data_IF_512356446976
#
_entry.id   IF_512356446976
#
_cell.length_a   1.000
_cell.length_b   1.000
_cell.length_c   1.000
_cell.angle_alpha   90.00
_cell.angle_beta   90.00
_cell.angle_gamma   90.00
#
_symmetry.space_group_name_H-M   'P 1'
#
loop_
_entity.id
_entity.type
_entity.pdbx_description
1 polymer ?
#
# COMPACT_ATOMS: atom_id res chain seq x y z
N UNK A 1 -2.34 -10.33 21.63
CA UNK A 1 -1.53 -9.23 22.11
C UNK A 1 -2.23 -7.89 21.55
N UNK A 2 -1.88 -7.20 22.68
CA UNK A 2 -2.53 -5.26 22.22
C UNK A 2 -1.29 -4.98 21.08
N UNK A 3 -2.09 -5.08 19.99
CA UNK A 3 -1.27 -4.34 18.71
C UNK A 3 -0.52 -2.94 19.36
N UNK A 4 0.94 -3.53 19.13
CA UNK A 4 1.63 -2.49 19.36
C UNK A 4 1.67 -0.75 19.07
N UNK A 5 1.85 0.04 20.22
CA UNK A 5 1.56 1.18 19.89
C UNK A 5 2.07 1.73 18.82
N UNK A 6 1.60 2.54 17.69
CA UNK A 6 2.43 2.80 16.66
C UNK A 6 3.64 4.10 16.82
N UNK A 7 4.23 4.00 16.16
CA UNK A 7 5.50 5.00 16.47
C UNK A 7 4.67 6.10 16.23
N UNK A 8 5.03 7.07 16.81
CA UNK A 8 4.72 8.92 16.85
C UNK A 8 5.26 9.58 15.78
N UNK A 9 4.67 9.88 14.59
CA UNK A 9 5.30 10.79 13.08
C UNK A 9 4.65 11.93 13.32
N UNK A 10 5.29 12.70 12.65
CA UNK A 10 5.11 14.14 12.09
C UNK A 10 3.83 13.58 11.04
N UNK A 11 2.51 14.18 10.82
CA UNK A 11 2.03 14.21 9.94
C UNK A 11 2.16 14.84 9.00
N UNK A 12 2.12 14.61 7.68
CA UNK A 12 1.80 14.87 6.32
C UNK A 12 0.97 14.88 5.42
N UNK A 13 0.50 16.55 4.97
CA UNK A 13 -0.38 16.48 3.49
C UNK A 13 -0.28 16.14 2.36
N UNK A 14 -0.98 15.31 1.99
CA UNK A 14 -0.51 15.37 0.40
C UNK A 14 -1.86 15.50 -0.17
N UNK A 15 -2.50 16.46 -0.77
CA UNK A 15 -3.43 16.17 -1.61
C UNK A 15 -4.82 16.71 -0.41
N UNK A 16 -5.75 15.61 -0.39
CA UNK A 16 -6.84 15.09 0.46
C UNK A 16 -6.61 14.06 1.71
N UNK A 17 -5.12 13.37 1.49
CA UNK A 17 -4.86 12.08 2.19
C UNK A 17 -3.78 12.82 3.30
N UNK A 18 -3.73 12.72 4.11
CA UNK A 18 -2.87 12.72 5.51
C UNK A 18 -2.06 11.21 6.11
N UNK A 19 -1.12 11.43 6.40
CA UNK A 19 0.43 10.37 5.87
C UNK A 19 1.16 10.44 7.41
N UNK A 20 0.94 9.75 8.33
CA UNK A 20 1.82 9.80 9.93
C UNK A 20 0.82 10.04 10.56
N UNK A 21 1.08 10.79 12.02
CA UNK A 21 0.77 11.13 13.16
C UNK A 21 -0.20 9.63 13.25
N UNK A 22 -1.76 10.15 13.55
CA UNK A 22 -2.63 9.51 14.22
C UNK A 22 -3.08 8.77 13.43
N UNK A 23 -2.77 9.14 11.92
CA UNK A 23 -3.82 8.98 10.63
C UNK A 23 -3.73 7.10 9.95
N UNK A 24 -4.75 6.75 9.74
CA UNK A 24 -4.69 4.90 8.91
C UNK A 24 -3.16 4.99 8.07
N UNK A 25 -2.73 3.98 8.12
CA UNK A 25 -1.80 3.56 7.44
C UNK A 25 -2.01 3.53 5.77
N UNK A 26 -1.20 4.10 4.87
CA UNK A 26 -2.36 4.82 3.68
C UNK A 26 -1.42 3.49 2.76
N UNK A 27 -2.00 3.16 1.61
CA UNK A 27 -1.89 2.38 0.62
C UNK A 27 -1.33 3.26 -0.53
N UNK A 28 -0.27 2.81 -0.78
CA UNK A 28 0.29 3.73 -2.36
C UNK A 28 0.46 2.76 -3.32
N UNK A 29 0.18 2.98 -4.41
CA UNK A 29 0.31 2.48 -5.53
C UNK A 29 1.27 3.22 -6.83
N UNK A 30 2.02 2.64 -8.32
CA UNK A 30 2.58 3.08 -9.17
C UNK A 30 2.19 2.24 -10.54
N UNK A 31 2.04 3.42 -11.70
CA UNK A 31 1.76 3.29 -12.80
C UNK A 31 2.94 2.50 -13.34
N UNK A 32 3.00 1.61 -14.28
CA UNK A 32 4.09 1.15 -15.68
C UNK A 32 3.77 1.50 -17.21
N UNK A 33 2.71 2.76 -16.76
CA UNK A 33 2.39 3.28 -18.02
C UNK A 33 3.32 3.92 -18.29
N UNK A 34 3.86 4.43 -20.05
CA UNK A 34 4.68 5.15 -20.62
C UNK A 34 3.95 7.03 -20.12
N UNK A 35 4.25 7.42 -19.25
CA UNK A 35 3.16 8.92 -18.34
C UNK A 35 3.27 9.99 -19.46
N UNK A 36 3.89 9.96 -20.75
CA UNK A 36 3.58 10.51 -21.88
C UNK A 36 2.14 10.39 -22.88
N UNK A 37 1.88 9.31 -22.38
CA UNK A 37 0.60 8.62 -23.00
C UNK A 37 -0.59 8.78 -22.08
N UNK A 38 -1.40 10.23 -22.20
CA UNK A 38 -2.22 10.69 -21.29
C UNK A 38 -3.37 9.12 -20.94
N UNK A 39 -3.44 8.85 -21.90
CA UNK A 39 -5.15 7.99 -22.42
C UNK A 39 -5.27 6.57 -21.15
N UNK A 40 -3.68 6.26 -21.49
CA UNK A 40 -3.18 4.70 -20.77
C UNK A 40 -3.12 5.28 -19.27
N UNK A 41 -2.18 6.04 -19.16
CA UNK A 41 -2.00 6.40 -17.65
C UNK A 41 -3.47 6.64 -16.36
N UNK A 42 -4.12 7.29 -17.07
CA UNK A 42 -5.29 8.00 -16.84
C UNK A 42 -6.21 6.76 -16.35
N UNK A 43 -6.32 5.58 -17.49
CA UNK A 43 -7.11 4.30 -17.38
C UNK A 43 -6.28 3.38 -16.17
N UNK A 44 -4.99 3.17 -16.16
CA UNK A 44 -4.66 3.16 -15.14
C UNK A 44 -4.64 3.55 -13.69
N UNK A 45 -4.02 4.91 -14.09
CA UNK A 45 -4.76 5.13 -12.29
C UNK A 45 -5.91 5.36 -11.78
N UNK A 46 -7.20 5.37 -12.88
CA UNK A 46 -8.45 4.69 -12.51
C UNK A 46 -8.40 3.43 -12.03
N UNK A 47 -8.07 2.45 -12.32
CA UNK A 47 -8.13 1.07 -12.15
C UNK A 47 -7.32 1.26 -10.44
N UNK A 48 -6.15 1.58 -10.42
CA UNK A 48 -5.35 1.84 -9.45
C UNK A 48 -6.01 2.14 -7.90
N UNK A 49 -6.80 3.22 -8.23
CA UNK A 49 -7.72 4.54 -7.46
C UNK A 49 -8.90 3.82 -7.09
N UNK A 50 -10.13 2.50 -8.18
CA UNK A 50 -10.94 1.94 -8.15
C UNK A 50 -10.41 0.69 -6.57
N UNK A 51 -9.13 -0.08 -6.94
CA UNK A 51 -8.72 -1.04 -6.46
C UNK A 51 -8.42 -0.32 -4.95
N UNK A 52 -8.64 0.76 -4.81
CA UNK A 52 -8.33 1.33 -3.54
C UNK A 52 -7.23 1.89 -3.45
N UNK A 53 -6.26 2.55 -3.92
CA UNK A 53 -5.05 2.89 -3.96
C UNK A 53 -5.23 4.49 -3.76
N UNK A 54 -4.63 4.72 -2.24
CA UNK A 54 -4.82 5.86 -1.58
C UNK A 54 -4.03 7.16 -2.07
N UNK A 55 -3.05 6.82 -3.12
CA UNK A 55 -2.32 7.68 -3.60
C UNK A 55 -1.16 6.73 -5.24
N UNK A 56 -1.60 7.33 -6.02
CA UNK A 56 -0.87 6.95 -7.19
C UNK A 56 0.57 7.79 -7.36
N UNK A 57 1.67 6.68 -7.64
CA UNK A 57 2.41 7.70 -8.22
C UNK A 57 2.95 7.33 -10.13
N UNK A 58 3.14 8.43 -10.42
CA UNK A 58 3.78 8.37 -11.86
C UNK A 58 5.11 8.43 -12.20
N UNK A 59 5.78 7.92 -13.46
CA UNK A 59 7.40 8.48 -13.86
C UNK A 59 7.12 9.52 -14.26
N UNK A 60 7.99 11.07 -14.02
CA UNK A 60 8.57 12.30 -14.95
C UNK A 60 9.97 12.18 -15.21
N UNK A 61 10.34 11.46 -15.95
CA UNK A 61 11.60 11.19 -16.50
C UNK A 61 11.54 11.73 -18.12
N UNK A 62 10.63 12.36 -18.94
CA UNK A 62 10.77 13.55 -20.10
C UNK A 62 10.25 14.80 -19.98
N UNK A 63 10.30 15.48 -20.84
CA UNK A 63 9.43 16.77 -21.21
C UNK A 63 8.25 16.39 -21.81
N UNK A 64 7.99 14.84 -22.47
CA UNK A 64 6.70 14.45 -22.72
C UNK A 64 5.97 14.49 -21.53
N UNK A 65 6.46 13.22 -20.69
CA UNK A 65 5.73 12.85 -19.65
C UNK A 65 5.64 14.05 -18.71
N UNK A 66 6.54 15.01 -18.18
CA UNK A 66 6.16 16.21 -17.82
C UNK A 66 4.84 17.10 -18.62
N UNK A 67 5.01 17.36 -19.47
CA UNK A 67 3.71 17.79 -20.59
C UNK A 67 2.39 17.27 -20.40
N UNK A 68 2.55 15.92 -19.97
CA UNK A 68 1.42 15.26 -20.12
C UNK A 68 0.70 15.18 -18.60
N UNK A 69 1.23 15.92 -17.44
CA UNK A 69 0.71 15.25 -16.09
C UNK A 69 -0.13 16.30 -15.33
N UNK A 70 -0.79 17.44 -15.63
CA UNK A 70 -1.87 18.49 -16.04
C UNK A 70 -2.85 18.16 -16.87
N UNK A 71 -2.81 17.29 -18.22
CA UNK A 71 -3.80 16.59 -18.78
C UNK A 71 -4.10 15.73 -18.03
N UNK A 72 -3.41 14.56 -17.60
CA UNK A 72 -3.57 13.29 -16.70
C UNK A 72 -4.79 13.89 -15.30
N UNK A 73 -4.15 14.86 -14.65
CA UNK A 73 -5.26 15.11 -13.42
C UNK A 73 -6.58 15.75 -13.74
N UNK A 74 -6.35 16.85 -14.81
CA UNK A 74 -7.68 17.53 -15.46
C UNK A 74 -8.72 16.68 -15.99
N UNK A 75 -7.90 15.38 -16.53
CA UNK A 75 -8.68 14.47 -16.97
C UNK A 75 -9.34 13.24 -15.95
N UNK A 76 -8.85 12.68 -14.82
CA UNK A 76 -9.20 12.23 -13.96
C UNK A 76 -10.03 13.34 -12.80
N UNK A 77 -9.82 14.19 -12.84
CA UNK A 77 -10.66 15.02 -12.32
C UNK A 77 -12.20 15.09 -13.19
N UNK A 78 -12.13 14.99 -14.08
CA UNK A 78 -13.44 15.47 -15.11
C UNK A 78 -14.40 13.90 -15.51
N UNK A 79 -13.41 12.55 -14.36
CA UNK A 79 -14.08 11.39 -14.02
C UNK A 79 -14.37 11.39 -12.54
N UNK A 80 -14.16 12.33 -12.11
CA UNK A 80 -14.49 12.09 -10.72
C UNK A 80 -13.58 11.80 -9.94
N UNK A 81 -12.29 10.91 -10.42
CA UNK A 81 -11.21 10.56 -9.70
C UNK A 81 -10.44 11.64 -8.98
N UNK A 82 -10.58 11.83 -7.83
CA UNK A 82 -9.45 12.81 -7.04
C UNK A 82 -8.33 11.96 -6.28
N UNK A 83 -7.97 10.68 -6.70
CA UNK A 83 -6.97 10.43 -6.04
C UNK A 83 -5.53 11.32 -6.53
N UNK A 84 -4.36 11.87 -5.29
CA UNK A 84 -3.30 12.25 -5.15
C UNK A 84 -2.43 11.87 -6.55
N UNK A 85 -1.82 12.25 -7.42
CA UNK A 85 -0.98 12.30 -7.93
C UNK A 85 0.54 12.41 -7.87
N UNK A 86 1.40 11.85 -7.77
CA UNK A 86 2.96 11.91 -6.93
C UNK A 86 3.88 11.84 -8.12
N UNK A 87 4.86 12.67 -8.34
CA UNK A 87 5.37 12.93 -9.30
C UNK A 87 6.86 12.11 -8.76
N UNK A 88 7.55 11.06 -9.53
CA UNK A 88 8.78 10.96 -9.55
C UNK A 88 10.02 10.60 -10.39
N UNK A 89 10.64 11.54 -9.58
CA UNK A 89 11.86 12.28 -10.47
C UNK A 89 13.05 11.43 -10.05
N UNK A 90 14.06 11.01 -11.19
CA UNK A 90 14.81 10.90 -11.27
C UNK A 90 16.00 11.90 -12.16
N UNK A 91 17.20 11.72 -12.09
CA UNK A 91 18.17 12.42 -12.77
C UNK A 91 17.92 13.89 -13.53
N UNK A 92 17.26 14.22 -14.00
CA UNK A 92 17.15 15.55 -14.81
C UNK A 92 15.40 16.47 -13.69
N UNK A 93 15.14 15.77 -12.93
CA UNK A 93 13.71 16.41 -11.94
C UNK A 93 14.08 17.80 -11.97
N UNK A 94 15.02 18.40 -11.23
CA UNK A 94 15.25 19.72 -11.42
C UNK A 94 15.06 20.60 -12.31
N UNK A 95 15.69 20.05 -13.54
CA UNK A 95 15.01 20.40 -14.88
C UNK A 95 13.78 20.69 -15.26
N UNK A 96 13.17 20.04 -14.85
CA UNK A 96 11.35 19.29 -15.01
C UNK A 96 10.80 20.28 -14.53
N UNK A 97 11.53 20.67 -13.18
CA UNK A 97 10.14 21.32 -12.30
C UNK A 97 10.12 22.74 -12.30
N UNK A 98 11.29 23.64 -12.90
CA UNK A 98 11.49 24.48 -13.61
C UNK A 98 11.14 24.70 -14.98
N UNK A 99 11.21 24.04 -15.51
CA UNK A 99 10.72 24.03 -16.95
C UNK A 99 9.17 23.98 -16.96
N UNK A 100 8.25 23.26 -16.27
CA UNK A 100 7.05 22.69 -16.02
C UNK A 100 6.37 23.53 -14.71
N UNK A 101 6.05 24.36 -14.54
CA UNK A 101 5.41 24.60 -13.05
C UNK A 101 4.02 24.47 -13.33
N UNK A 102 3.19 24.17 -14.25
CA UNK A 102 1.97 23.67 -14.51
C UNK A 102 2.12 22.23 -14.25
N UNK A 103 2.82 21.63 -14.12
CA UNK A 103 3.22 19.95 -13.86
C UNK A 103 3.13 20.03 -12.28
N UNK A 104 4.21 21.04 -11.98
CA UNK A 104 4.84 21.25 -10.71
C UNK A 104 3.49 21.29 -9.64
N UNK A 105 2.38 22.40 -10.18
CA UNK A 105 1.57 22.62 -9.86
C UNK A 105 0.28 21.48 -9.30
N UNK A 106 0.00 21.02 -10.21
CA UNK A 106 -0.38 19.57 -10.73
C UNK A 106 -0.44 18.30 -9.55
N UNK A 107 1.05 18.25 -9.43
CA UNK A 107 1.47 17.04 -8.68
C UNK A 107 1.10 17.30 -7.21
N UNK A 108 0.43 16.38 -6.47
CA UNK A 108 0.60 16.95 -5.04
C UNK A 108 1.66 16.39 -4.04
N UNK A 109 2.50 15.55 -4.33
CA UNK A 109 3.53 15.24 -3.55
C UNK A 109 4.95 15.04 -4.91
N UNK A 110 6.02 15.31 -4.70
CA UNK A 110 7.74 14.88 -5.11
C UNK A 110 7.89 13.99 -4.13
N UNK A 111 8.46 12.97 -5.56
CA UNK A 111 9.27 11.48 -5.06
C UNK A 111 11.21 11.88 -5.82
N UNK A 112 11.77 11.92 -4.50
CA UNK A 112 13.16 12.48 -5.17
C UNK A 112 13.94 11.76 -4.41
N UNK A 113 14.61 11.06 -5.14
CA UNK A 113 15.98 9.54 -4.93
C UNK A 113 17.12 10.78 -4.71
N UNK A 114 17.78 11.11 -3.55
CA UNK A 114 18.99 12.00 -3.73
C UNK A 114 20.05 11.32 -4.70
N UNK A 115 20.18 9.73 -4.52
CA UNK A 115 21.29 9.13 -4.81
C UNK A 115 21.53 9.29 -6.49
N UNK A 116 20.20 9.45 -7.06
CA UNK A 116 19.97 10.29 -8.83
C UNK A 116 19.91 11.18 -8.95
N UNK A 117 20.11 12.10 -8.41
CA UNK A 117 19.60 13.73 -8.56
C UNK A 117 21.16 14.41 -9.51
N UNK A 118 22.37 13.60 -9.66
CA UNK A 118 23.49 13.97 -10.30
C UNK A 118 24.91 13.29 -9.49
N UNK A 119 25.95 13.51 -9.66
CA UNK A 119 27.24 13.42 -9.32
C UNK A 119 28.32 14.57 -8.79
N UNK A 120 28.96 14.29 -7.72
CA UNK A 120 29.77 15.27 -7.23
C UNK A 120 28.77 16.65 -6.75
N UNK A 121 29.88 17.60 -6.80
CA UNK A 121 28.80 19.05 -6.89
C UNK A 121 27.93 19.67 -7.12
N UNK A 122 27.54 19.03 -8.35
CA UNK A 122 25.85 19.60 -9.21
C UNK A 122 24.93 18.61 -7.98
N UNK A 123 25.43 17.58 -7.61
CA UNK A 123 24.02 16.90 -7.00
C UNK A 123 23.34 17.64 -5.49
N UNK A 124 24.09 18.40 -5.19
CA UNK A 124 23.77 19.45 -3.59
C UNK A 124 22.72 20.22 -3.99
N UNK A 125 22.97 20.77 -5.45
CA UNK A 125 22.52 22.16 -6.23
C UNK A 125 21.21 21.53 -6.90
N UNK A 126 21.10 20.59 -7.37
CA UNK A 126 20.19 19.92 -8.26
C UNK A 126 19.31 19.43 -7.32
N UNK A 127 19.31 18.95 -6.14
CA UNK A 127 18.79 18.58 -4.94
C UNK A 127 17.84 19.85 -4.11
N UNK A 128 18.87 20.63 -3.83
CA UNK A 128 18.64 21.70 -3.32
C UNK A 128 17.24 22.25 -4.54
N UNK A 129 17.37 22.44 -5.85
CA UNK A 129 16.80 23.33 -6.79
C UNK A 129 15.17 22.13 -6.73
N UNK A 130 15.23 20.93 -6.66
CA UNK A 130 13.87 20.19 -6.17
C UNK A 130 13.61 20.65 -5.06
N UNK A 131 13.79 20.60 -4.08
CA UNK A 131 13.35 21.55 -2.65
C UNK A 131 12.84 22.87 -2.86
N UNK A 132 13.33 23.82 -3.18
CA UNK A 132 13.12 24.88 -3.60
C UNK A 132 12.13 25.04 -4.48
N UNK A 133 11.96 24.32 -5.45
CA UNK A 133 10.67 23.68 -6.27
C UNK A 133 9.25 23.56 -5.17
N UNK A 134 9.81 22.74 -4.41
CA UNK A 134 8.42 21.52 -3.14
C UNK A 134 8.12 23.20 -2.69
N UNK A 135 9.26 23.54 -1.80
CA UNK A 135 8.57 25.04 -1.21
C UNK A 135 8.31 25.89 -1.85
N UNK A 136 8.31 26.40 -3.40
CA UNK A 136 7.43 26.86 -4.11
C UNK A 136 6.13 26.76 -4.43
N UNK A 137 5.65 25.57 -4.73
CA UNK A 137 4.60 25.30 -5.13
C UNK A 137 4.11 24.92 -3.68
N UNK A 138 4.24 24.62 -2.53
CA UNK A 138 3.78 23.71 -1.49
C UNK A 138 3.36 22.69 -1.79
N UNK A 139 4.64 21.78 -1.97
CA UNK A 139 4.53 20.05 -2.16
C UNK A 139 5.16 19.29 -1.05
N UNK A 140 4.59 18.69 -0.38
CA UNK A 140 5.26 17.44 0.40
C UNK A 140 6.72 16.74 -0.80
N UNK A 141 7.49 16.28 -0.26
CA UNK A 141 8.78 15.41 -0.95
C UNK A 141 8.91 13.98 0.08
N UNK A 142 8.68 12.75 -0.97
CA UNK A 142 9.14 11.93 -0.35
C UNK A 142 10.75 11.57 -0.91
N UNK A 143 11.59 11.66 0.44
CA UNK A 143 12.88 11.23 -0.22
C UNK A 143 13.12 10.02 0.18
N UNK A 144 13.31 9.66 -1.53
CA UNK A 144 13.47 8.25 -0.85
C UNK A 144 14.94 7.55 -1.46
N UNK A 145 15.53 7.16 -0.46
CA UNK A 145 17.07 6.42 -1.13
C UNK A 145 16.47 5.14 -0.78
N UNK A 146 17.38 4.18 -1.93
CA UNK A 146 17.39 3.07 -2.59
C UNK A 146 18.74 2.79 -2.05
N UNK A 147 19.08 1.38 -1.46
CA UNK A 147 20.45 0.17 -2.34
C UNK A 147 21.32 0.86 -3.23
N UNK A 148 21.12 0.33 -4.23
CA UNK A 148 21.23 0.38 -5.54
C UNK A 148 21.68 1.79 -6.55
N UNK A 149 21.66 2.68 -5.06
CA UNK A 149 21.70 4.52 -5.77
C UNK A 149 22.39 4.78 -4.47
N UNK A 150 23.30 4.47 -3.46
CA UNK A 150 23.79 5.32 -2.90
C UNK A 150 24.74 5.89 -2.75
N UNK A 151 24.89 7.10 -2.27
CA UNK A 151 26.26 7.79 -2.72
C UNK A 151 27.57 7.23 -2.19
N UNK A 152 28.51 6.67 -2.93
CA UNK A 152 29.77 6.10 -2.82
C UNK A 152 30.79 6.90 -1.97
N UNK A 153 30.62 8.26 -2.28
CA UNK A 153 31.60 8.96 -1.37
C UNK A 153 31.32 8.78 0.12
N UNK A 154 29.72 9.16 0.56
CA UNK A 154 29.37 8.55 2.08
C UNK A 154 29.97 7.21 2.36
N UNK A 155 29.50 6.35 1.09
CA UNK A 155 29.39 4.98 1.88
C UNK A 155 31.56 4.77 1.92
N UNK A 156 32.29 4.97 0.98
CA UNK A 156 33.77 5.26 1.41
C UNK A 156 33.94 6.21 3.03
N UNK A 157 33.88 7.10 3.34
CA UNK A 157 33.82 7.42 4.17
C UNK A 157 33.11 6.87 5.86
N UNK A 158 31.89 6.39 5.46
CA UNK A 158 31.79 5.50 6.67
C UNK A 158 32.35 4.25 6.86
N UNK A 159 32.76 3.76 5.41
CA UNK A 159 33.86 2.24 5.90
C UNK A 159 35.31 2.75 6.35
N UNK A 160 35.90 3.95 6.16
CA UNK A 160 37.38 4.32 6.30
C UNK A 160 37.26 5.02 8.04
N UNK A 161 35.79 5.52 8.53
CA UNK A 161 35.56 5.73 10.02
C UNK A 161 35.53 4.42 10.77
N UNK A 162 35.09 3.29 10.18
CA UNK A 162 34.34 2.28 10.80
C UNK A 162 35.96 1.36 10.45
N UNK A 163 37.09 1.19 10.11
CA UNK A 163 38.26 1.06 10.28
C UNK A 163 39.33 1.31 11.38
N UNK A 164 38.67 2.42 11.69
CA UNK A 164 39.27 3.12 12.72
C UNK A 164 38.83 2.59 14.43
N UNK A 165 38.00 1.94 14.03
CA UNK A 165 37.17 1.51 15.67
C UNK A 165 38.07 0.53 16.21
N UNK A 166 37.93 0.27 16.64
CA UNK A 166 38.70 -1.06 18.31
C UNK A 166 37.62 -2.26 17.84
N UNK A 167 36.82 -2.13 17.31
CA UNK A 167 35.71 -3.13 17.26
C UNK A 167 34.79 -2.88 16.09
N UNK A 168 35.26 -2.97 14.76
CA UNK A 168 34.59 -2.53 13.28
C UNK A 168 33.41 -3.49 13.30
N UNK A 169 32.50 -2.59 12.60
CA UNK A 169 31.00 -3.50 12.42
C UNK A 169 31.71 -4.04 11.12
N UNK A 170 30.87 -5.09 10.55
CA UNK A 170 30.85 -5.72 9.39
C UNK A 170 30.31 -4.84 8.31
N UNK A 171 31.06 -5.34 7.14
CA UNK A 171 30.74 -4.17 5.85
C UNK A 171 29.47 -3.55 5.31
N UNK A 172 28.70 -4.79 5.47
CA UNK A 172 27.34 -4.72 5.31
C UNK A 172 26.30 -4.20 6.08
N UNK A 173 26.95 -4.42 7.86
CA UNK A 173 26.27 -3.12 8.70
C UNK A 173 26.43 -1.76 8.86
N UNK A 174 27.87 -1.77 7.76
CA UNK A 174 27.70 0.07 7.72
C UNK A 174 27.43 0.47 6.64
N UNK A 175 27.14 -0.55 5.30
CA UNK A 175 26.31 -0.08 4.21
C UNK A 175 24.80 0.04 4.29
N UNK A 176 24.22 -1.04 5.76
CA UNK A 176 22.90 -0.23 5.88
C UNK A 176 22.81 0.60 6.44
N UNK A 177 23.41 1.49 7.81
CA UNK A 177 24.13 2.53 8.38
C UNK A 177 23.73 3.61 7.78
N UNK A 178 24.95 3.68 6.22
CA UNK A 178 25.24 4.51 5.40
C UNK A 178 23.64 4.70 5.01
N UNK A 179 22.78 3.73 4.49
CA UNK A 179 21.57 4.05 3.43
C UNK A 179 20.85 5.06 4.80
N UNK A 180 20.59 4.65 6.17
CA UNK A 180 19.79 5.56 6.82
C UNK A 180 20.56 7.34 6.87
N UNK A 181 21.68 7.11 7.44
CA UNK A 181 22.56 8.71 7.43
C UNK A 181 22.28 9.09 5.99
N UNK A 182 22.15 8.75 4.98
CA UNK A 182 21.87 9.09 3.31
C UNK A 182 20.28 9.93 3.59
N UNK A 183 19.31 9.24 3.89
CA UNK A 183 18.08 9.43 4.03
C UNK A 183 17.77 10.67 5.58
N UNK A 184 18.65 10.88 6.63
CA UNK A 184 18.65 11.49 7.38
C UNK A 184 19.44 12.87 6.88
N UNK A 185 20.53 12.78 6.70
CA UNK A 185 21.35 14.02 6.09
C UNK A 185 19.98 14.33 4.50
N UNK A 186 20.00 13.90 4.30
CA UNK A 186 19.06 14.99 2.91
C UNK A 186 17.76 15.14 3.55
N UNK A 187 17.31 14.64 4.39
CA UNK A 187 16.18 15.20 5.10
C UNK A 187 16.68 16.55 5.85
N UNK A 188 17.68 16.54 6.66
CA UNK A 188 17.82 17.77 7.07
C UNK A 188 18.67 18.54 6.29
N UNK A 189 18.88 18.53 4.92
CA UNK A 189 19.38 19.23 4.12
C UNK A 189 17.85 20.50 3.05
N UNK A 190 17.14 19.02 3.61
CA UNK A 190 15.73 19.67 2.69
C UNK A 190 15.38 20.59 3.88
N UNK A 191 15.19 20.60 4.96
CA UNK A 191 15.19 21.49 6.48
C UNK A 191 15.88 22.76 5.93
N UNK A 192 16.93 22.78 5.74
CA UNK A 192 17.70 23.82 5.59
C UNK A 192 17.43 24.34 4.10
N UNK A 193 17.07 24.52 3.65
CA UNK A 193 16.49 25.09 1.72
C UNK A 193 15.24 24.82 2.61
N UNK A 194 14.15 25.53 3.67
CA UNK A 194 13.46 25.50 4.07
C UNK A 194 11.87 24.83 3.71
N UNK A 195 11.82 23.61 3.32
CA UNK A 195 10.71 22.23 3.88
C UNK A 195 10.61 22.07 5.05
N UNK A 196 9.42 22.51 5.66
CA UNK A 196 8.68 21.87 6.44
C UNK A 196 9.08 20.81 7.00
N UNK A 197 9.15 20.47 8.45
CA UNK A 197 9.29 19.17 8.08
C UNK A 197 8.09 18.33 8.19
N UNK A 198 7.06 18.68 8.56
CA UNK A 198 5.49 17.86 8.14
C UNK A 198 4.94 18.16 6.52
N UNK A 199 6.31 18.41 5.90
CA UNK A 199 6.25 18.08 4.48
C UNK A 199 7.03 16.87 3.88
N UNK A 200 7.89 16.55 4.69
CA UNK A 200 8.96 15.57 4.74
C UNK A 200 8.49 14.24 5.25
N UNK A 201 8.79 13.10 3.97
CA UNK A 201 8.11 11.61 4.28
C UNK A 201 9.68 10.82 3.70
N UNK A 202 10.25 9.64 4.67
CA UNK A 202 11.88 9.26 4.24
C UNK A 202 10.99 8.11 3.82
N UNK A 203 11.93 7.54 3.27
CA UNK A 203 12.14 5.72 2.96
C UNK A 203 13.45 5.52 2.53
N UNK A 204 13.85 4.23 2.69
CA UNK A 204 15.00 3.51 2.39
C UNK A 204 15.41 1.92 2.09
N UNK A 205 14.71 1.83 1.06
CA UNK A 205 14.83 0.73 0.56
C UNK A 205 15.73 -0.23 0.40
N UNK A 206 15.90 -1.84 0.44
CA UNK A 206 16.91 -2.47 -0.05
C UNK A 206 16.09 -3.55 -0.41
N UNK A 207 16.45 -5.00 -1.06
CA UNK A 207 15.52 -6.26 -1.21
C UNK A 207 15.72 -7.00 -0.42
N UNK A 208 16.59 -7.16 0.77
CA UNK A 208 16.81 -8.17 1.25
C UNK A 208 15.62 -8.20 2.51
N UNK A 209 15.07 -9.24 2.90
CA UNK A 209 13.81 -8.82 3.89
C UNK A 209 14.50 -8.46 5.47
N UNK A 210 15.24 -8.85 5.79
CA UNK A 210 15.98 -8.37 7.26
C UNK A 210 16.69 -7.26 7.07
N UNK A 211 17.71 -6.77 6.02
CA UNK A 211 18.48 -5.39 6.19
C UNK A 211 16.93 -4.68 6.07
N UNK A 212 15.86 -4.76 5.42
CA UNK A 212 14.99 -3.94 5.19
C UNK A 212 14.43 -3.63 7.06
N UNK A 213 14.08 -4.88 7.58
CA UNK A 213 13.76 -4.74 9.01
C UNK A 213 14.98 -3.63 9.85
N UNK A 214 16.16 -4.01 9.45
CA UNK A 214 17.32 -3.38 10.64
C UNK A 214 17.36 -1.78 10.16
N UNK A 215 17.30 -1.58 8.30
CA UNK A 215 17.38 0.05 8.27
C UNK A 215 15.96 0.47 9.02
N UNK A 216 14.81 -0.11 8.87
CA UNK A 216 13.66 0.69 9.29
C UNK A 216 13.43 0.59 10.37
N UNK A 217 14.05 -0.10 11.38
CA UNK A 217 14.33 -0.05 13.13
C UNK A 217 15.39 1.21 13.22
N UNK A 218 16.08 1.47 12.35
CA UNK A 218 17.22 2.60 12.71
C UNK A 218 16.82 3.77 12.37
N UNK A 219 16.07 4.05 11.61
CA UNK A 219 15.18 5.09 11.04
C UNK A 219 13.99 5.67 11.73
N UNK A 220 13.26 4.32 12.75
CA UNK A 220 12.13 4.87 13.97
C UNK A 220 12.95 5.00 14.55
N UNK A 221 14.31 4.71 15.06
CA UNK A 221 15.03 4.94 16.49
C UNK A 221 15.59 6.50 16.14
N UNK A 222 15.57 7.03 15.19
CA UNK A 222 16.68 8.17 15.03
C UNK A 222 15.97 9.67 14.68
N UNK A 223 14.51 9.34 14.22
CA UNK A 223 13.62 10.35 13.53
C UNK A 223 12.57 10.15 13.97
N UNK A 224 11.68 10.94 13.52
CA UNK A 224 10.40 11.21 13.47
C UNK A 224 9.64 11.31 12.42
N UNK A 225 10.11 11.59 11.55
CA UNK A 225 9.55 11.69 9.80
C UNK A 225 8.73 10.51 9.81
N UNK A 226 7.50 11.13 8.79
CA UNK A 226 6.93 9.77 8.17
C UNK A 226 7.38 9.13 7.49
N UNK A 227 7.12 7.74 8.20
CA UNK A 227 8.39 6.57 6.66
C UNK A 227 6.95 6.30 5.85
N UNK A 228 7.52 5.65 4.84
CA UNK A 228 6.82 5.25 3.83
C UNK A 228 7.72 3.47 3.72
N UNK A 229 6.99 2.31 3.96
CA UNK A 229 7.50 1.41 3.74
C UNK A 229 7.66 0.45 2.32
N UNK A 230 8.25 -0.03 1.89
CA UNK A 230 8.37 -1.06 0.38
C UNK A 230 9.83 -1.92 0.46
N UNK A 231 9.78 -2.99 0.48
CA UNK A 231 10.85 -3.88 -0.10
C UNK A 231 10.82 -3.45 -1.53
N UNK A 232 12.43 -2.99 -1.93
CA UNK A 232 12.14 -3.04 -3.36
C UNK A 232 12.65 -4.58 -4.09
N UNK A 233 12.47 -4.61 -5.69
CA UNK A 233 12.79 -5.80 -6.10
C UNK A 233 12.42 -7.40 -5.26
N UNK A 234 11.19 -7.02 -5.17
CA UNK A 234 10.81 -8.49 -4.30
C UNK A 234 10.50 -9.51 -4.97
N UNK A 235 10.22 -9.56 -6.57
CA UNK A 235 10.12 -10.65 -7.22
C UNK A 235 8.60 -10.67 -7.50
N UNK A 236 8.52 -11.85 -8.58
CA UNK A 236 7.43 -12.24 -9.14
C UNK A 236 6.63 -13.33 -8.57
N UNK A 237 4.80 -13.13 -8.53
CA UNK A 237 4.35 -13.86 -8.07
C UNK A 237 4.47 -14.10 -6.64
N UNK A 238 4.13 -15.17 -6.40
CA UNK A 238 4.44 -16.12 -4.69
C UNK A 238 5.43 -15.73 -4.20
N UNK A 239 6.64 -15.38 -4.49
CA UNK A 239 8.04 -14.95 -4.06
C UNK A 239 7.49 -13.25 -3.42
N UNK A 240 7.31 -12.61 -4.26
CA UNK A 240 7.21 -11.25 -4.55
C UNK A 240 6.47 -10.77 -3.27
N UNK A 241 5.13 -12.06 -2.97
CA UNK A 241 3.89 -11.80 -2.13
C UNK A 241 4.45 -12.05 -1.24
N UNK A 242 5.12 -13.02 -0.46
CA UNK A 242 5.73 -13.84 0.60
C UNK A 242 6.78 -12.65 1.40
N UNK A 243 8.11 -12.23 0.52
CA UNK A 243 9.25 -11.62 0.98
C UNK A 243 8.14 -9.89 1.10
N UNK A 244 7.57 -9.45 0.48
CA UNK A 244 6.97 -7.93 0.64
C UNK A 244 6.34 -8.87 1.94
N UNK A 245 5.40 -8.79 2.45
CA UNK A 245 4.27 -9.29 3.64
C UNK A 245 5.55 -9.75 4.73
N UNK A 246 6.72 -10.60 4.55
CA UNK A 246 7.36 -10.88 5.63
C UNK A 246 8.13 -9.34 6.35
N UNK A 247 9.02 -8.79 5.47
CA UNK A 247 9.56 -7.47 5.15
C UNK A 247 8.24 -6.58 6.21
N UNK A 248 7.17 -6.65 5.64
CA UNK A 248 6.33 -5.01 5.56
C UNK A 248 5.49 -5.43 7.73
N UNK A 249 5.45 -6.88 7.62
CA UNK A 249 4.40 -7.47 8.17
C UNK A 249 5.44 -7.33 9.81
N UNK A 250 6.58 -7.57 9.71
CA UNK A 250 7.29 -7.12 11.41
C UNK A 250 7.54 -5.77 11.11
N UNK A 251 7.51 -5.15 10.36
CA UNK A 251 7.53 -3.36 10.57
C UNK A 251 6.52 -3.55 10.87
N UNK A 252 5.49 -3.50 11.05
CA UNK A 252 4.16 -3.04 10.77
C UNK A 252 3.28 -3.24 12.53
N UNK A 253 3.87 -4.38 12.68
CA UNK A 253 3.48 -5.29 14.22
C UNK A 253 4.41 -4.39 14.96
N UNK A 254 5.84 -3.86 15.12
CA UNK A 254 6.07 -2.91 15.62
C UNK A 254 5.88 -1.65 15.82
N UNK A 255 4.61 -1.30 15.09
CA UNK A 255 4.21 0.31 14.88
C UNK A 255 5.34 0.90 13.77
N UNK A 256 5.76 0.62 13.16
CA UNK A 256 6.78 1.34 12.29
C UNK A 256 6.31 1.58 10.84
N UNK A 257 6.10 2.33 10.51
CA UNK A 257 5.29 2.41 8.83
C UNK A 257 4.06 3.22 8.81
N UNK A 258 3.98 4.56 8.44
CA UNK A 258 2.87 5.52 7.76
C UNK A 258 2.19 5.38 6.47
N UNK A 259 2.97 4.56 5.62
CA UNK A 259 2.65 4.82 4.27
C UNK A 259 3.22 3.37 3.57
N UNK A 260 2.21 2.45 2.60
CA UNK A 260 3.08 1.28 2.52
C UNK A 260 2.84 0.74 0.51
N UNK A 261 3.97 0.66 -0.23
CA UNK A 261 3.62 0.11 -1.71
C UNK A 261 4.55 -1.71 -1.45
N UNK A 262 3.61 -2.31 -1.89
CA UNK A 262 3.86 -3.59 -2.55
C UNK A 262 4.60 -3.27 -3.96
N UNK A 263 6.22 -3.34 -3.87
CA UNK A 263 6.97 -3.47 -5.03
C UNK A 263 6.60 -4.73 -5.54
N UNK A 264 5.70 -5.48 -6.25
CA UNK A 264 5.72 -6.76 -7.20
C UNK A 264 5.85 -6.15 -8.42
N UNK A 265 6.78 -7.64 -9.24
CA UNK A 265 6.97 -7.59 -10.51
C UNK A 265 5.79 -8.19 -10.86
N UNK A 266 4.83 -7.02 -11.88
CA UNK A 266 3.42 -7.95 -12.87
C UNK A 266 3.87 -9.54 -13.26
N UNK A 267 2.83 -10.16 -13.76
CA UNK A 267 3.02 -11.38 -14.80
C UNK A 267 2.82 -11.00 -15.91
N UNK A 268 3.30 -11.38 -16.88
CA UNK A 268 2.96 -11.27 -18.38
C UNK A 268 1.74 -11.02 -18.29
N UNK A 269 1.07 -9.88 -18.89
CA UNK A 269 -0.37 -9.47 -18.59
C UNK A 269 -1.37 -9.28 -17.51
N UNK A 270 -0.63 -9.28 -16.51
CA UNK A 270 -0.78 -9.20 -15.25
C UNK A 270 -1.68 -7.83 -14.68
N UNK A 271 -2.14 -7.94 -13.71
CA UNK A 271 -3.39 -6.97 -13.65
C UNK A 271 -2.17 -5.68 -12.37
N UNK A 272 -2.10 -4.96 -12.81
CA UNK A 272 -1.68 -3.67 -11.84
C UNK A 272 -2.15 -3.28 -10.56
N UNK A 273 -3.40 -4.02 -10.25
CA UNK A 273 -4.10 -3.41 -9.50
C UNK A 273 -3.70 -4.47 -7.99
N UNK A 274 -2.92 -5.74 -8.19
CA UNK A 274 -2.72 -6.80 -7.75
C UNK A 274 -1.66 -6.34 -6.19
N UNK A 275 -1.01 -5.01 -6.44
CA UNK A 275 0.29 -4.38 -5.81
C UNK A 275 -0.80 -3.82 -5.02
N UNK A 276 -2.04 -3.11 -5.17
CA UNK A 276 -2.75 -2.61 -4.03
C UNK A 276 -3.39 -3.37 -3.17
N UNK A 277 -3.83 -4.52 -3.86
CA UNK A 277 -4.88 -5.89 -3.28
C UNK A 277 -3.93 -6.39 -1.80
N UNK A 278 -2.46 -6.79 -2.29
CA UNK A 278 -1.62 -7.06 -1.84
C UNK A 278 -1.40 -6.51 -0.34
N UNK A 279 -1.53 -5.46 -0.95
CA UNK A 279 -0.80 -4.00 0.31
C UNK A 279 -2.32 -3.60 0.85
N UNK A 280 -3.12 -3.83 1.08
CA UNK A 280 -4.93 -3.88 1.72
C UNK A 280 -4.79 -5.16 3.00
N UNK A 281 -4.21 -6.72 1.51
CA UNK A 281 -4.14 -7.69 2.51
C UNK A 281 -3.16 -7.90 4.00
N UNK A 282 -1.63 -7.35 3.35
CA UNK A 282 -1.35 -7.10 4.56
C UNK A 282 -1.84 -6.68 5.99
N UNK A 283 -1.98 -5.18 5.78
CA UNK A 283 -3.10 -4.28 6.11
C UNK A 283 -4.22 -5.02 7.06
N UNK A 284 -4.86 -5.49 6.83
CA UNK A 284 -6.16 -6.27 6.94
C UNK A 284 -5.31 -7.73 7.91
N UNK A 285 -4.66 -8.60 7.18
CA UNK A 285 -4.08 -9.66 7.91
C UNK A 285 -3.37 -9.49 9.57
N UNK A 286 -3.06 -8.30 9.32
CA UNK A 286 -2.42 -7.75 10.73
C UNK A 286 -3.58 -6.90 11.64
N UNK A 287 -5.07 -7.17 11.35
CA UNK A 287 -5.73 -6.06 12.19
C UNK A 287 -5.42 -4.27 12.26
N UNK A 288 -4.22 -3.93 11.37
CA UNK A 288 -4.49 -2.45 11.39
C UNK A 288 -5.54 -1.69 10.39
N UNK A 289 -6.07 -2.17 9.44
CA UNK A 289 -7.14 -1.44 8.56
C UNK A 289 -8.15 -2.94 8.30
N UNK A 290 -9.40 -2.31 7.39
CA UNK A 290 -10.50 -3.31 6.81
C UNK A 290 -10.49 -2.48 5.83
N UNK A 291 -10.60 -2.97 4.53
CA UNK A 291 -10.95 -2.98 3.22
C UNK A 291 -12.18 -2.64 2.84
N UNK A 292 -12.08 -4.54 2.75
CA UNK A 292 -13.26 -5.26 2.70
C UNK A 292 -13.32 -6.41 3.42
N UNK A 293 -14.32 -6.90 3.22
CA UNK A 293 -15.22 -8.23 4.49
C UNK A 293 -14.09 -9.59 3.88
N UNK A 294 -13.83 -10.19 4.69
CA UNK A 294 -12.87 -11.10 5.02
C UNK A 294 -13.59 -12.24 4.72
N UNK A 295 -12.90 -13.16 3.96
CA UNK A 295 -13.44 -14.26 3.79
C UNK A 295 -13.17 -15.59 4.13
N UNK A 296 -13.33 -16.44 5.21
CA UNK A 296 -12.54 -17.43 5.46
C UNK A 296 -12.88 -18.79 4.99
N UNK A 297 -11.96 -19.11 4.13
CA UNK A 297 -12.61 -21.19 3.89
C UNK A 297 -11.23 -21.65 4.38
N UNK A 298 -11.97 -22.61 4.04
CA UNK A 298 -11.08 -24.24 4.76
C UNK A 298 -9.96 -24.25 3.28
N UNK A 299 -8.86 -25.14 3.86
CA UNK A 299 -8.04 -25.05 2.30
C UNK A 299 -8.11 -26.58 1.77
N UNK A 300 -9.31 -27.52 2.11
CA UNK A 300 -9.79 -28.79 1.58
C UNK A 300 -8.92 -30.35 2.26
N UNK A 301 -9.51 -31.05 1.81
CA UNK A 301 -8.85 -32.03 2.52
C UNK A 301 -9.52 -33.46 1.92
N UNK A 302 -9.34 -34.49 2.04
CA UNK A 302 -10.07 -36.07 1.59
C UNK A 302 -11.69 -36.05 2.46
N UNK A 303 -11.79 -34.91 2.84
CA UNK A 303 -13.48 -35.53 3.39
C UNK A 303 -14.21 -34.23 1.96
N UNK A 304 -13.30 -33.41 1.63
CA UNK A 304 -14.16 -32.64 0.25
C UNK A 304 -13.53 -32.72 -0.67
N UNK A 305 -14.03 -33.76 -1.61
CA UNK A 305 -13.24 -33.81 -2.86
C UNK A 305 -14.24 -33.28 -4.35
N UNK A 306 -15.19 -32.56 -3.80
CA UNK A 306 -15.77 -31.64 -4.80
C UNK A 306 -15.18 -30.16 -4.68
N UNK A 307 -15.01 -29.53 -5.73
CA UNK A 307 -14.26 -28.33 -5.57
C UNK A 307 -15.49 -27.03 -5.12
N UNK A 308 -17.14 -27.26 -5.26
CA UNK A 308 -17.67 -26.42 -4.94
C UNK A 308 -17.49 -25.50 -4.04
N UNK A 309 -16.72 -26.03 -2.52
CA UNK A 309 -16.81 -24.78 -1.91
C UNK A 309 -15.47 -23.86 -1.96
N UNK A 310 -14.79 -24.18 -3.22
CA UNK A 310 -13.50 -23.67 -3.13
C UNK A 310 -14.44 -22.70 -4.45
N UNK A 311 -14.98 -22.68 -5.29
CA UNK A 311 -15.86 -22.39 -6.31
C UNK A 311 -16.72 -21.12 -5.20
N UNK A 312 -17.60 -21.65 -4.65
CA UNK A 312 -17.98 -20.83 -3.68
C UNK A 312 -17.82 -19.15 -3.06
N UNK A 313 -16.43 -20.06 -2.59
CA UNK A 313 -15.39 -19.34 -1.80
C UNK A 313 -15.39 -17.88 -2.64
N UNK A 314 -14.42 -17.93 -4.23
CA UNK A 314 -13.90 -16.96 -4.97
C UNK A 314 -15.33 -16.40 -5.34
N UNK A 315 -16.19 -16.85 -5.75
CA UNK A 315 -17.29 -16.03 -6.53
C UNK A 315 -17.76 -15.10 -5.19
N UNK A 316 -17.96 -15.53 -3.88
CA UNK A 316 -18.27 -14.91 -2.53
C UNK A 316 -17.25 -13.34 -2.94
N UNK A 317 -15.87 -13.87 -2.60
CA UNK A 317 -15.24 -12.73 -2.27
C UNK A 317 -14.58 -11.98 -3.72
N UNK A 318 -15.21 -12.79 -4.45
CA UNK A 318 -15.38 -11.64 -5.71
C UNK A 318 -16.21 -10.31 -5.51
N UNK A 319 -17.58 -11.12 -5.54
CA UNK A 319 -19.00 -10.47 -5.15
C UNK A 319 -18.86 -9.48 -4.10
N UNK A 320 -18.25 -9.59 -2.40
CA UNK A 320 -18.01 -8.65 -1.64
C UNK A 320 -16.76 -7.59 -2.08
N UNK A 321 -15.69 -7.89 -3.19
CA UNK A 321 -15.19 -6.78 -3.33
C UNK A 321 -15.68 -5.59 -4.60
N UNK A 322 -16.31 -6.10 -5.47
CA UNK A 322 -17.71 -5.64 -6.67
C UNK A 322 -18.34 -5.11 -5.87
N UNK A 323 -19.34 -5.58 -4.80
CA UNK A 323 -20.04 -4.96 -3.77
C UNK A 323 -19.34 -3.84 -2.98
N UNK A 324 -18.00 -3.77 -2.21
CA UNK A 324 -18.12 -2.93 -1.73
C UNK A 324 -18.12 -1.66 -1.73
N UNK A 325 -17.49 -0.79 -2.66
CA UNK A 325 -17.62 0.27 -3.23
C UNK A 325 -19.21 1.11 -3.19
N UNK A 326 -19.92 0.17 -3.35
CA UNK A 326 -21.39 0.48 -3.48
C UNK A 326 -21.84 0.75 -2.03
N UNK A 327 -21.28 -0.53 -1.40
CA UNK A 327 -21.79 -0.69 0.21
C UNK A 327 -20.86 0.69 1.23
N UNK A 328 -19.46 1.05 0.54
CA UNK A 328 -18.61 2.04 1.92
C UNK A 328 -19.81 3.13 1.23
N UNK A 329 -20.26 3.50 0.03
CA UNK A 329 -21.03 4.82 -0.27
C UNK A 329 -22.57 5.19 0.43
N UNK A 330 -22.77 3.72 0.98
CA UNK A 330 -24.42 3.66 1.61
C UNK A 330 -24.23 3.38 3.01
N UNK A 331 -23.03 2.53 3.75
CA UNK A 331 -23.24 1.99 4.81
C UNK A 331 -21.75 2.26 5.42
N UNK A 332 -21.34 2.33 6.92
CA UNK A 332 -20.38 2.54 7.57
C UNK A 332 -19.92 1.03 8.08
N UNK A 333 -18.80 0.65 8.03
CA UNK A 333 -17.97 -0.49 8.90
C UNK A 333 -18.45 -1.72 7.96
N UNK A 334 -18.93 -1.82 6.97
CA UNK A 334 -19.11 -3.19 6.26
C UNK A 334 -17.84 -3.89 5.95
N UNK A 335 -16.40 -3.10 5.76
CA UNK A 335 -15.56 -3.50 5.93
C UNK A 335 -14.84 -4.59 6.22
N UNK A 336 -15.32 -4.05 7.73
CA UNK A 336 -14.68 -4.91 8.76
C UNK A 336 -15.71 -6.39 8.97
N UNK A 337 -17.18 -6.89 8.33
CA UNK A 337 -17.63 -7.69 8.31
C UNK A 337 -16.74 -9.02 7.94
N UNK A 338 -16.81 -10.25 8.52
CA UNK A 338 -15.90 -11.59 8.36
C UNK A 338 -17.36 -12.60 7.83
N UNK A 339 -16.58 -13.29 6.51
CA UNK A 339 -17.37 -14.40 6.40
C UNK A 339 -17.11 -15.75 6.54
N UNK A 340 -17.39 -17.01 6.98
CA UNK A 340 -17.00 -18.02 6.37
C UNK A 340 -17.69 -18.82 5.51
N UNK A 341 -16.53 -19.57 4.70
CA UNK A 341 -17.52 -20.45 3.64
C UNK A 341 -16.15 -22.02 4.07
N UNK A 342 -17.12 -22.56 4.67
CA UNK A 342 -16.29 -24.16 4.80
C UNK A 342 -16.88 -25.35 4.41
N UNK A 343 -15.94 -26.29 3.61
CA UNK A 343 -16.24 -27.30 3.30
C UNK A 343 -16.96 -29.10 3.44
N UNK A 344 -17.10 -28.42 4.69
CA UNK A 344 -17.44 -29.76 5.67
C UNK A 344 -18.11 -30.02 7.36
N UNK A 345 -18.86 -30.45 7.65
CA UNK A 345 -18.91 -30.34 9.08
C UNK A 345 -17.81 -30.52 9.99
N UNK A 346 -17.13 -30.89 9.66
CA UNK A 346 -15.78 -30.97 10.58
C UNK A 346 -15.52 -29.70 11.80
N UNK A 347 -15.57 -28.97 10.35
CA UNK A 347 -15.07 -27.45 11.47
C UNK A 347 -15.87 -26.47 11.01
N UNK A 348 -16.49 -26.42 9.37
CA UNK A 348 -17.20 -25.74 9.00
C UNK A 348 -18.52 -24.79 10.29
N UNK A 349 -18.83 -25.38 10.66
CA UNK A 349 -19.96 -24.96 12.11
C UNK A 349 -19.03 -24.72 12.99
N UNK A 350 -18.10 -24.42 13.32
CA UNK A 350 -17.16 -23.73 14.47
C UNK A 350 -16.96 -22.61 13.91
N UNK A 351 -16.29 -22.48 12.82
CA UNK A 351 -15.28 -21.21 12.02
C UNK A 351 -16.96 -20.59 11.68
N UNK A 352 -17.98 -21.11 11.21
CA UNK A 352 -19.03 -20.15 10.82
C UNK A 352 -19.73 -19.25 12.20
N UNK A 353 -18.97 -20.15 13.23
CA UNK A 353 -19.96 -19.46 14.06
C UNK A 353 -19.29 -18.56 14.44
N UNK A 354 -18.10 -18.42 14.52
CA UNK A 354 -16.93 -17.04 15.02
C UNK A 354 -17.29 -15.75 13.55
N UNK A 355 -17.60 -16.06 12.96
CA UNK A 355 -17.66 -15.08 11.43
C UNK A 355 -19.40 -14.36 11.88
N UNK A 356 -19.34 -12.81 11.35
CA UNK A 356 -20.48 -12.77 11.23
C UNK A 356 -21.95 -13.13 10.35
N UNK A 357 -21.27 -14.42 9.26
CA UNK A 357 -21.91 -14.73 8.31
C UNK A 357 -21.23 -15.87 8.04
N UNK A 358 -21.56 -17.50 8.15
CA UNK A 358 -20.64 -18.35 7.90
C UNK A 358 -21.84 -19.41 7.32
N UNK A 359 -20.91 -20.37 6.24
CA UNK A 359 -22.09 -21.27 5.91
C UNK A 359 -20.89 -22.51 5.45
N UNK A 360 -21.32 -23.70 6.40
CA UNK A 360 -20.76 -24.92 6.12
C UNK A 360 -21.51 -26.16 5.29
N UNK A 361 -20.86 -25.91 4.11
CA UNK A 361 -21.34 -27.00 3.26
C UNK A 361 -20.93 -28.42 3.29
N UNK A 362 -21.70 -29.71 2.32
CA UNK A 362 -21.67 -31.03 3.25
C UNK A 362 -19.84 -31.16 2.29
N UNK A 363 -19.31 -32.30 3.07
CA UNK A 363 -18.60 -32.80 2.89
C UNK A 363 -18.55 -34.10 1.55
N UNK A 364 -17.94 -34.96 1.09
CA UNK A 364 -18.21 -36.18 0.68
C UNK A 364 -18.90 -37.33 1.21
N UNK A 365 -19.65 -37.70 0.86
CA UNK A 365 -20.76 -38.64 1.34
C UNK A 365 -21.27 -38.02 2.58
N UNK A 366 -21.49 -36.65 2.96
CA UNK A 366 -22.27 -35.92 4.06
C UNK A 366 -23.80 -35.62 3.42
N UNK A 367 -24.38 -35.37 3.95
CA UNK A 367 -26.19 -35.71 3.84
C UNK A 367 -25.93 -33.60 2.55
N UNK A 368 -26.68 -33.73 1.70
CA UNK A 368 -26.04 -32.30 0.78
C UNK A 368 -26.92 -31.21 1.38
N UNK A 369 -27.08 -30.53 2.34
CA UNK A 369 -27.08 -29.50 3.43
C UNK A 369 -26.47 -28.47 4.03
N UNK A 370 -26.10 -26.98 3.59
CA UNK A 370 -25.41 -26.32 4.08
C UNK A 370 -26.02 -25.37 4.96
N UNK A 371 -26.20 -25.54 6.46
CA UNK A 371 -26.68 -24.85 7.45
C UNK A 371 -25.87 -23.76 7.29
N UNK A 372 -26.33 -22.59 7.47
CA UNK A 372 -25.93 -20.81 7.53
C UNK A 372 -25.85 -20.30 9.14
N UNK A 373 -25.19 -19.87 9.24
CA UNK A 373 -25.21 -19.25 10.69
C UNK A 373 -24.84 -17.68 10.09
N UNK A 374 -25.50 -16.99 11.28
CA UNK A 374 -25.60 -15.42 11.59
C UNK A 374 -25.67 -15.36 12.80
N UNK A 375 -24.22 -14.20 13.34
CA UNK A 375 -23.67 -13.93 14.33
C UNK A 375 -23.65 -15.24 15.38
N UNK A 376 -23.31 -16.41 14.74
CA UNK A 376 -23.03 -17.39 16.00
C UNK A 376 -24.29 -18.17 16.18
N UNK A 377 -25.31 -18.08 15.58
CA UNK A 377 -26.56 -18.55 15.43
C UNK A 377 -26.58 -19.26 14.13
N UNK A 378 -27.43 -20.69 14.24
CA UNK A 378 -28.15 -21.16 12.89
C UNK A 378 -29.33 -20.43 12.48
N UNK A 379 -28.93 -19.70 11.00
CA UNK A 379 -30.47 -18.95 10.85
C UNK A 379 -30.91 -19.85 9.78
N UNK A 380 -30.99 -20.86 8.72
CA UNK A 380 -31.36 -21.94 7.99
C UNK A 380 -30.60 -23.05 7.53
N UNK A 381 -30.89 -23.62 6.79
CA UNK A 381 -30.12 -24.87 5.97
C UNK A 381 -30.57 -24.59 4.73
N UNK A 382 -29.84 -24.52 3.86
CA UNK A 382 -29.56 -24.09 2.13
C UNK A 382 -29.64 -25.65 1.73
N UNK A 383 -30.16 -25.64 0.28
CA UNK A 383 -30.06 -27.31 -0.27
C UNK A 383 -30.03 -26.79 -1.75
N UNK A 384 -29.84 -27.57 -2.60
CA UNK A 384 -29.94 -27.48 -4.10
C UNK A 384 -29.21 -26.60 -4.73
N UNK A 385 -29.11 -26.45 -5.96
CA UNK A 385 -28.67 -25.92 -6.98
C UNK A 385 -28.54 -24.27 -6.80
N UNK A 386 -28.83 -23.69 -5.44
CA UNK A 386 -29.69 -22.22 -6.07
C UNK A 386 -28.15 -22.21 -4.22
N UNK A 387 -27.65 -22.35 -3.58
CA UNK A 387 -26.95 -22.02 -2.44
C UNK A 387 -26.28 -20.94 -2.80
N UNK A 388 -25.84 -20.53 -3.30
CA UNK A 388 -24.52 -19.61 -3.18
C UNK A 388 -25.49 -18.20 -3.74
N UNK A 389 -26.39 -18.21 -4.85
CA UNK A 389 -27.51 -17.06 -4.70
C UNK A 389 -27.95 -16.72 -3.41
N UNK A 390 -28.30 -17.96 -2.80
CA UNK A 390 -29.38 -17.96 -1.21
C UNK A 390 -28.54 -17.48 -0.46
N UNK A 391 -27.35 -17.62 -0.36
CA UNK A 391 -26.49 -17.44 0.60
C UNK A 391 -26.37 -15.84 0.43
N UNK A 392 -25.76 -15.32 -0.96
CA UNK A 392 -25.55 -13.24 -1.35
C UNK A 392 -26.58 -12.99 -0.88
N UNK A 393 -28.17 -13.45 -0.94
CA UNK A 393 -29.50 -12.65 -0.47
C UNK A 393 -29.13 -12.79 1.13
N UNK A 394 -28.62 -13.17 1.93
CA UNK A 394 -28.76 -13.66 3.47
C UNK A 394 -27.75 -12.34 3.29
N UNK A 395 -26.88 -12.46 2.76
CA UNK A 395 -26.10 -11.31 2.97
C UNK A 395 -25.86 -9.91 3.06
N UNK A 396 -26.51 -9.64 1.57
CA UNK A 396 -27.19 -8.36 1.54
C UNK A 396 -28.39 -8.09 2.53
N UNK A 397 -29.01 -9.15 3.00
CA UNK A 397 -29.92 -8.20 3.88
C UNK A 397 -29.03 -8.38 5.06
N UNK A 398 -28.03 -9.08 5.62
CA UNK A 398 -27.19 -8.74 6.73
C UNK A 398 -26.52 -7.10 6.79
N UNK A 399 -25.96 -7.02 5.15
CA UNK A 399 -25.67 -5.39 5.19
C UNK A 399 -26.86 -4.68 5.75
N UNK A 400 -27.72 -4.56 4.89
CA UNK A 400 -29.00 -3.34 5.12
C UNK A 400 -29.37 -3.31 6.55
N UNK A 401 -29.62 -4.19 7.56
CA UNK A 401 -29.68 -4.64 8.15
C UNK A 401 -28.97 -4.48 9.73
N UNK A 402 -27.71 -4.10 9.33
CA UNK A 402 -26.52 -4.61 10.43
C UNK A 402 -25.86 -2.99 10.56
N UNK A 403 -25.71 -2.77 9.14
CA UNK A 403 -24.36 -1.48 9.17
C UNK A 403 -25.45 -0.18 9.02
N UNK A 404 -24.83 0.69 10.07
CA UNK A 404 -25.76 2.37 9.98
C UNK A 404 -25.69 2.42 8.73
N UNK A 405 -26.70 3.41 7.58
CA UNK A 405 -26.61 3.91 6.47
C UNK A 405 -25.89 5.29 6.77
N UNK A 406 -25.21 5.79 5.62
CA UNK A 406 -24.38 6.88 6.16
C UNK A 406 -26.01 8.16 5.79
N UNK A 407 -25.91 8.76 6.73
CA UNK A 407 -26.63 10.25 6.65
C UNK A 407 -26.40 10.44 4.99
N UNK A 408 -27.14 10.65 3.75
CA UNK A 408 -27.08 11.76 3.04
C UNK A 408 -26.77 13.22 3.29
N UNK A 409 -25.72 13.36 3.57
CA UNK A 409 -25.67 15.04 3.21
C UNK A 409 -26.26 15.72 1.81
N UNK A 410 -27.13 16.09 2.05
CA UNK A 410 -27.97 16.75 1.10
C UNK A 410 -26.76 18.05 0.67
N UNK A 411 -26.53 17.61 -0.42
CA UNK A 411 -25.71 18.63 -1.18
C UNK A 411 -26.18 20.35 -1.23
#
# INVERSE_FOLDING_TARGET
MAANQRRRSVAVRIGSVEVGGSNPIVVQSMTNTDTADVQSTVNQVMALANAGSELVRVTVNTDEAAAAVPKIVETLDKFGVRVPIIGDFHYNGHLLLKKYPAMARALAKYRINPGNVNIGKKHDDNFRTMIEAAVEYERPVRIGVNWGSLDSALLTRMMDENNKLAEPLDAKMVTLRAIVASALNSAAAAEQYGLARNRIILSAKVSGVQDLIVVYRMLAAECDYALHLGLTEAGLGAKGIVATTAALGVLLQEGIGDTIRASLTPLPNGDRTDEVIVSQQILQSLELRSFTPQVTACPGCGRTTSTFFQDMADQIQTYLREQMPVWKARHSGVEEMKVAVMGCIVNGPGESKHANLGISLPGTFEDPVAPVYVDGKLKCTLRGDHIVAEFIDILNAYVERTYAALETVSA
#
